data_IF_843218503497
#
_entry.id   IF_843218503497
#
_cell.length_a   1.000
_cell.length_b   1.000
_cell.length_c   1.000
_cell.angle_alpha   90.00
_cell.angle_beta   90.00
_cell.angle_gamma   90.00
#
_symmetry.space_group_name_H-M   'P 1'
#
loop_
_entity.id
_entity.type
_entity.pdbx_description
1 polymer ?
#
# COMPACT_ATOMS: atom_id res chain seq x y z
N UNK A 1 -32.52 6.60 -12.21
CA UNK A 1 -31.40 5.67 -11.56
C UNK A 1 -31.09 6.93 -10.30
N UNK A 2 -31.69 6.24 -8.83
CA UNK A 2 -31.04 7.19 -7.86
C UNK A 2 -29.93 7.73 -7.80
N UNK A 3 -29.07 8.79 -7.87
CA UNK A 3 -28.06 9.07 -7.24
C UNK A 3 -27.58 8.30 -5.97
N UNK A 4 -26.89 7.75 -6.05
CA UNK A 4 -26.77 7.65 -4.20
C UNK A 4 -25.94 8.56 -3.36
N UNK A 5 -26.59 8.46 -2.57
CA UNK A 5 -26.81 9.38 -1.43
C UNK A 5 -25.19 8.84 -0.72
N UNK A 6 -24.48 10.31 -0.62
CA UNK A 6 -22.79 9.96 -0.21
C UNK A 6 -22.69 11.24 0.31
N UNK A 7 -22.26 11.30 1.54
CA UNK A 7 -21.79 12.62 2.25
C UNK A 7 -20.21 12.71 2.34
N UNK A 8 -19.71 13.84 2.35
CA UNK A 8 -18.17 13.99 2.39
C UNK A 8 -18.01 14.90 3.37
N UNK A 9 -16.70 15.11 4.34
CA UNK A 9 -16.49 16.07 5.43
C UNK A 9 -14.90 15.65 5.51
N UNK A 10 -14.40 16.20 5.99
CA UNK A 10 -12.91 16.04 6.38
C UNK A 10 -13.09 15.04 7.88
N UNK A 11 -11.82 14.23 7.28
CA UNK A 11 -11.34 13.28 7.65
C UNK A 11 -10.28 13.77 8.79
N UNK A 12 -10.99 12.93 10.33
CA UNK A 12 -10.25 13.29 11.86
C UNK A 12 -9.85 12.15 12.00
N UNK A 13 -9.44 11.77 13.83
CA UNK A 13 -8.92 10.97 13.92
C UNK A 13 -9.28 9.56 14.05
N UNK A 14 -10.61 9.49 14.38
CA UNK A 14 -11.29 8.21 14.04
C UNK A 14 -12.12 7.99 13.07
N UNK A 15 -11.45 8.73 11.85
CA UNK A 15 -11.73 7.96 10.93
C UNK A 15 -10.17 7.21 10.48
N UNK A 16 -8.92 7.27 10.85
CA UNK A 16 -7.40 6.51 10.63
C UNK A 16 -7.81 5.45 10.02
N UNK A 17 -8.63 4.66 10.71
CA UNK A 17 -8.61 2.97 10.84
C UNK A 17 -9.36 2.42 9.65
N UNK A 18 -10.87 3.56 9.24
CA UNK A 18 -11.53 2.39 8.03
C UNK A 18 -10.91 3.23 6.89
N UNK A 19 -10.09 4.44 6.67
CA UNK A 19 -9.34 5.25 5.74
C UNK A 19 -8.52 4.35 5.44
N UNK A 20 -7.47 3.77 6.33
CA UNK A 20 -6.39 2.83 6.23
C UNK A 20 -6.79 1.39 5.63
N UNK A 21 -8.42 1.06 6.20
CA UNK A 21 -8.16 -0.82 5.76
C UNK A 21 -9.02 -0.09 4.02
N UNK A 22 -9.68 0.85 3.66
CA UNK A 22 -9.52 1.29 2.25
C UNK A 22 -8.40 1.41 1.73
N UNK A 23 -7.77 1.70 2.05
CA UNK A 23 -6.23 1.97 1.43
C UNK A 23 -5.77 0.76 1.04
N UNK A 24 -5.92 -0.14 2.28
CA UNK A 24 -5.21 -1.71 2.22
C UNK A 24 -6.49 -2.84 1.13
N UNK A 25 -7.57 -2.46 0.78
CA UNK A 25 -8.64 -3.08 -0.08
C UNK A 25 -8.99 -2.71 -1.29
N UNK A 26 -8.91 -1.28 -1.51
CA UNK A 26 -9.57 -0.54 -2.48
C UNK A 26 -7.96 -0.16 -3.26
N UNK A 27 -7.22 1.20 -2.82
CA UNK A 27 -5.96 1.14 -3.65
C UNK A 27 -5.25 0.69 -3.88
N UNK A 28 -4.57 -0.16 -2.71
CA UNK A 28 -3.09 -1.58 -3.23
C UNK A 28 -3.68 -2.16 -4.37
N UNK A 29 -4.79 -2.72 -4.67
CA UNK A 29 -5.37 -3.50 -5.44
C UNK A 29 -5.78 -2.73 -6.92
N UNK A 30 -6.06 -1.17 -6.87
CA UNK A 30 -6.25 -0.47 -7.86
C UNK A 30 -5.17 -0.57 -8.85
N UNK A 31 -5.50 0.00 -10.43
CA UNK A 31 -4.36 -0.09 -11.49
C UNK A 31 -3.45 1.20 -10.90
N UNK A 32 -2.73 0.81 -9.93
CA UNK A 32 -2.15 2.08 -9.37
C UNK A 32 -0.69 1.06 -9.72
N UNK A 33 0.50 2.04 -9.34
CA UNK A 33 2.00 1.61 -9.25
C UNK A 33 2.18 0.27 -8.51
N UNK A 34 1.27 0.15 -7.08
CA UNK A 34 1.23 -1.01 -6.58
C UNK A 34 1.14 -2.39 -7.02
N UNK A 35 0.01 -2.53 -7.51
CA UNK A 35 -0.53 -3.64 -8.23
C UNK A 35 0.42 -3.75 -9.13
N UNK A 36 1.16 -2.99 -10.01
CA UNK A 36 1.80 -3.53 -11.09
C UNK A 36 3.09 -3.61 -10.70
N UNK A 37 3.69 -3.79 -9.18
CA UNK A 37 4.93 -3.83 -8.41
C UNK A 37 4.18 -5.32 -7.81
N UNK A 38 3.60 -6.16 -8.24
CA UNK A 38 2.74 -6.74 -7.29
C UNK A 38 2.83 -6.81 -5.70
N UNK A 39 2.82 -5.73 -5.14
CA UNK A 39 2.97 -5.24 -3.68
C UNK A 39 2.01 -6.26 -3.21
N UNK A 40 1.83 -6.99 -2.00
CA UNK A 40 1.09 -7.24 -1.04
C UNK A 40 0.64 -6.88 -0.14
N UNK A 41 -0.87 -7.14 0.96
CA UNK A 41 -1.08 -6.41 2.16
C UNK A 41 0.43 -6.45 3.32
N UNK A 42 0.91 -7.13 2.94
CA UNK A 42 1.86 -7.54 3.78
C UNK A 42 2.87 -6.27 4.03
N UNK A 43 3.33 -6.20 2.79
CA UNK A 43 4.27 -5.05 2.14
C UNK A 43 3.65 -3.62 2.66
N UNK A 44 2.69 -3.42 3.00
CA UNK A 44 2.27 -1.99 3.48
C UNK A 44 1.47 -1.79 4.56
N UNK A 45 0.83 -2.80 4.88
CA UNK A 45 0.00 -2.78 6.71
C UNK A 45 0.52 -2.36 7.84
N UNK A 46 2.12 -2.45 7.40
CA UNK A 46 2.63 -1.51 9.03
C UNK A 46 2.87 0.26 8.30
N UNK A 47 2.51 0.78 6.79
CA UNK A 47 3.55 1.90 6.34
C UNK A 47 1.78 2.45 6.32
N UNK A 48 0.91 2.06 5.65
CA UNK A 48 -0.74 2.72 5.55
C UNK A 48 -1.03 3.57 6.72
N UNK A 49 -0.76 2.92 7.91
CA UNK A 49 -1.81 3.10 9.12
C UNK A 49 -0.28 4.53 9.35
N UNK A 50 0.40 4.28 9.11
CA UNK A 50 1.58 5.71 9.54
C UNK A 50 1.10 7.09 8.15
N UNK A 51 1.11 6.57 7.03
CA UNK A 51 0.72 7.53 6.27
C UNK A 51 -0.40 8.36 6.43
N UNK A 52 -1.68 7.31 6.80
CA UNK A 52 -2.76 7.84 7.02
C UNK A 52 -3.19 8.75 8.57
N UNK A 53 -2.75 8.41 9.43
CA UNK A 53 -2.32 9.43 10.35
C UNK A 53 -1.62 10.90 10.27
N UNK A 54 -0.61 10.29 9.81
CA UNK A 54 0.07 11.99 9.52
C UNK A 54 -0.61 13.06 8.45
N UNK A 55 -1.65 11.98 7.67
CA UNK A 55 -2.27 12.72 6.62
C UNK A 55 -3.03 13.17 7.36
N UNK A 56 -4.12 12.59 7.51
CA UNK A 56 -5.08 12.73 8.59
C UNK A 56 -5.13 14.29 9.89
N UNK A 57 -3.51 14.07 10.54
CA UNK A 57 -3.21 15.01 11.43
C UNK A 57 -2.79 16.55 10.59
N UNK A 58 -3.24 16.69 9.90
CA UNK A 58 -3.31 18.07 8.86
C UNK A 58 -3.95 18.83 9.11
N UNK A 59 -5.15 17.92 9.12
CA UNK A 59 -6.50 18.69 8.92
C UNK A 59 -7.30 19.09 7.49
N UNK A 60 -6.39 18.73 6.74
CA UNK A 60 -6.55 18.64 5.30
C UNK A 60 -7.35 17.61 4.12
N UNK A 61 -7.43 16.54 4.72
CA UNK A 61 -8.19 15.09 4.56
C UNK A 61 -9.60 15.00 4.23
N UNK A 62 -10.10 14.45 3.25
CA UNK A 62 -10.96 14.04 3.12
C UNK A 62 -12.00 12.98 2.65
N UNK A 63 -12.95 12.71 3.44
CA UNK A 63 -13.47 11.10 3.68
C UNK A 63 -15.07 11.55 2.89
N UNK A 64 -15.86 10.47 1.79
CA UNK A 64 -16.21 10.40 1.34
C UNK A 64 -17.48 8.96 2.52
N UNK A 65 -18.22 9.19 2.42
CA UNK A 65 -19.31 7.99 3.10
C UNK A 65 -20.46 7.73 2.33
N UNK A 66 -20.69 6.64 2.26
CA UNK A 66 -22.13 5.82 2.52
C UNK A 66 -23.00 6.63 3.58
N UNK A 67 -24.85 6.58 3.24
CA UNK A 67 -25.49 6.93 4.32
C UNK A 67 -25.29 5.35 5.73
N UNK A 68 -25.03 4.56 5.28
CA UNK A 68 -24.58 3.18 6.12
C UNK A 68 -22.89 3.62 7.08
N UNK A 69 -22.55 4.61 6.55
CA UNK A 69 -20.94 4.90 7.14
C UNK A 69 -19.88 4.22 6.64
N UNK A 70 -20.24 3.65 5.04
CA UNK A 70 -18.98 2.67 4.92
C UNK A 70 -18.29 3.74 3.93
N UNK A 71 -16.44 3.72 3.41
CA UNK A 71 -15.60 4.66 3.50
C UNK A 71 -15.60 4.61 1.57
N UNK A 72 -16.27 5.02 0.74
CA UNK A 72 -16.21 4.84 -0.17
C UNK A 72 -15.20 6.10 -1.55
N UNK A 73 -14.69 6.87 -0.68
CA UNK A 73 -13.50 7.29 -1.18
C UNK A 73 -12.79 8.63 -0.53
N UNK A 74 -11.65 8.29 -0.62
CA UNK A 74 -10.73 9.82 0.00
C UNK A 74 -9.82 10.29 -0.77
N UNK A 75 -9.81 11.29 0.05
CA UNK A 75 -8.22 12.21 -0.59
C UNK A 75 -7.53 12.78 0.69
N UNK A 76 -6.55 12.12 0.49
CA UNK A 76 -5.42 12.10 1.47
C UNK A 76 -4.45 13.37 0.90
N UNK A 77 -4.54 14.00 1.53
CA UNK A 77 -3.18 15.79 1.70
C UNK A 77 -2.35 15.77 2.80
N UNK A 78 -1.43 16.46 3.07
CA UNK A 78 -0.27 17.06 3.77
C UNK A 78 0.10 18.44 3.78
N UNK A 79 1.13 18.84 4.03
CA UNK A 79 2.01 20.47 4.21
C UNK A 79 2.96 19.58 3.78
N UNK A 80 3.60 19.73 2.50
CA UNK A 80 5.63 19.53 2.11
C UNK A 80 5.70 21.50 2.95
N UNK A 81 6.80 21.14 4.12
CA UNK A 81 7.25 22.06 4.49
C UNK A 81 8.63 22.00 3.36
N UNK A 82 8.77 22.79 2.55
CA UNK A 82 9.83 23.41 2.08
C UNK A 82 11.33 23.52 2.29
N UNK A 83 11.35 23.66 3.45
CA UNK A 83 12.72 23.80 4.75
C UNK A 83 12.63 22.89 5.59
N UNK A 84 12.74 22.18 5.82
CA UNK A 84 12.36 21.10 6.31
C UNK A 84 13.15 20.01 5.70
N UNK A 85 14.47 20.52 6.41
CA UNK A 85 15.49 18.95 5.93
C UNK A 85 14.54 17.71 6.21
N UNK A 86 14.43 17.02 4.96
CA UNK A 86 13.67 15.62 4.73
C UNK A 86 14.08 14.76 6.14
N UNK A 87 13.33 14.41 7.46
CA UNK A 87 14.19 13.36 8.23
C UNK A 87 14.43 12.61 7.61
N UNK A 88 15.75 11.80 7.36
CA UNK A 88 15.74 10.53 6.72
C UNK A 88 15.11 9.52 7.30
N UNK A 89 14.22 9.16 6.78
CA UNK A 89 13.36 8.03 6.67
C UNK A 89 14.83 6.90 6.46
N UNK A 90 14.50 6.03 7.97
CA UNK A 90 15.70 5.13 7.75
C UNK A 90 15.15 3.99 6.54
N UNK A 91 15.96 3.57 5.74
CA UNK A 91 16.01 3.37 4.35
C UNK A 91 15.62 2.24 4.59
N UNK A 92 15.87 1.42 5.99
CA UNK A 92 15.51 0.35 6.25
C UNK A 92 14.37 -0.03 5.93
N UNK A 93 13.46 0.93 6.38
CA UNK A 93 11.67 0.87 6.51
C UNK A 93 11.28 0.78 4.74
N UNK A 94 11.90 1.16 4.24
CA UNK A 94 11.63 1.24 2.70
C UNK A 94 12.62 -0.23 1.96
N UNK A 95 13.53 -0.85 2.46
CA UNK A 95 13.80 -1.69 1.93
C UNK A 95 12.68 -2.66 1.43
N UNK A 96 13.26 -3.11 0.18
CA UNK A 96 11.90 -4.61 -0.27
C UNK A 96 12.43 -5.64 0.20
N UNK A 97 11.09 -6.17 1.01
CA UNK A 97 11.45 -7.44 1.64
C UNK A 97 11.56 -8.39 -0.07
N UNK A 98 12.88 -8.78 0.22
CA UNK A 98 13.72 -9.05 -1.11
C UNK A 98 11.75 -10.20 -1.93
N UNK A 99 11.32 -9.38 -3.11
CA UNK A 99 10.48 -10.58 -3.78
C UNK A 99 11.55 -11.79 -3.84
N UNK A 100 11.02 -12.90 -3.56
CA UNK A 100 11.04 -13.94 -3.85
C UNK A 100 10.70 -14.50 -5.14
N UNK A 101 11.58 -14.07 -6.08
CA UNK A 101 11.28 -14.70 -7.33
C UNK A 101 11.69 -16.34 -7.24
N UNK A 102 10.19 -16.83 -7.38
CA UNK A 102 10.64 -17.93 -7.48
C UNK A 102 11.14 -18.57 -9.10
N UNK A 103 11.74 -18.98 -8.47
CA UNK A 103 12.92 -19.89 -9.79
C UNK A 103 11.98 -20.59 -10.59
N UNK A 104 12.10 -20.72 -11.90
CA UNK A 104 11.22 -21.72 -12.38
C UNK A 104 12.21 -22.46 -12.14
N UNK A 105 11.59 -23.98 -11.78
CA UNK A 105 12.20 -25.48 -11.30
C UNK A 105 13.17 -25.44 -12.54
N UNK A 106 14.99 -25.84 -12.27
CA UNK A 106 15.23 -26.12 -12.78
C UNK A 106 14.88 -27.52 -13.38
N UNK A 107 14.93 -27.91 -14.70
CA UNK A 107 14.62 -29.61 -15.18
C UNK A 107 16.07 -30.25 -14.44
N UNK A 108 15.32 -31.49 -13.77
CA UNK A 108 16.28 -32.65 -13.12
C UNK A 108 16.54 -33.19 -14.49
N UNK A 109 17.77 -32.79 -15.51
CA UNK A 109 17.98 -33.56 -16.74
C UNK A 109 19.43 -34.37 -16.29
N UNK A 110 19.55 -35.83 -15.76
CA UNK A 110 20.50 -36.17 -14.97
C UNK A 110 21.68 -36.31 -15.87
N UNK A 111 22.60 -36.15 -15.22
CA UNK A 111 24.29 -36.32 -15.66
C UNK A 111 24.12 -37.99 -15.32
N UNK A 112 23.80 -39.21 -15.92
CA UNK A 112 24.54 -40.32 -16.58
C UNK A 112 25.89 -40.13 -17.08
N UNK A 113 26.23 -40.82 -15.97
CA UNK A 113 28.15 -40.75 -15.81
C UNK A 113 29.04 -41.15 -17.40
N UNK A 114 30.30 -40.78 -17.30
CA UNK A 114 31.56 -41.73 -18.11
C UNK A 114 32.37 -41.76 -17.04
N UNK A 115 32.64 -43.02 -16.49
CA UNK A 115 33.61 -43.42 -15.15
C UNK A 115 34.52 -44.02 -17.20
N UNK A 116 35.83 -43.97 -16.96
CA UNK A 116 36.79 -44.89 -17.31
C UNK A 116 37.14 -45.12 -19.08
N UNK A 117 37.95 -44.54 -19.80
CA UNK A 117 38.49 -45.33 -20.83
C UNK A 117 40.23 -44.84 -21.12
N UNK A 118 41.10 -45.34 -20.60
CA UNK A 118 42.48 -45.72 -21.20
C UNK A 118 43.23 -44.01 -21.56
#
# INVERSE_FOLDING_TARGET
MSTPDFSVSFATSSDVHDITEFMLTDFLFSRSMNAAIGMTREDVVDRYPVITKASVSSGTCVVVRTNDGEVIGIRLTGFQDRNQITPVLDDSLFTPRMLKTRHPHQDQRGEMGFDSLR
#
